data_IF_767444116260
#
_entry.id   IF_767444116260
#
_cell.length_a   1.000
_cell.length_b   1.000
_cell.length_c   1.000
_cell.angle_alpha   90.00
_cell.angle_beta   90.00
_cell.angle_gamma   90.00
#
_symmetry.space_group_name_H-M   'P 1'
#
loop_
_entity.id
_entity.type
_entity.pdbx_description
1 polymer ?
#
# COMPACT_ATOMS: atom_id res chain seq x y z
N UNK A 1 -16.78 36.46 -8.79
CA UNK A 1 -16.62 35.03 -8.48
C UNK A 1 -15.71 34.60 -8.88
N UNK A 2 -14.63 35.22 -7.79
CA UNK A 2 -12.84 34.27 -7.86
C UNK A 2 -13.01 33.07 -7.40
N UNK A 3 -12.28 32.33 -8.21
CA UNK A 3 -12.33 31.03 -8.06
C UNK A 3 -11.13 30.63 -7.45
N UNK A 4 -11.69 30.42 -5.91
CA UNK A 4 -9.91 29.88 -5.01
C UNK A 4 -9.49 28.66 -5.88
N UNK A 5 -8.22 28.76 -5.49
CA UNK A 5 -7.17 27.88 -5.79
C UNK A 5 -7.58 27.02 -4.83
N UNK A 6 -7.32 25.83 -5.54
CA UNK A 6 -7.28 24.12 -4.78
C UNK A 6 -6.65 24.10 -3.77
N UNK A 7 -6.94 24.16 -2.94
CA UNK A 7 -5.92 24.28 -1.23
C UNK A 7 -6.11 22.78 -0.96
N UNK A 8 -5.34 21.51 -1.62
CA UNK A 8 -5.13 20.47 -1.34
C UNK A 8 -4.67 20.67 0.13
N UNK A 9 -5.18 20.98 1.26
CA UNK A 9 -5.32 20.67 2.64
C UNK A 9 -5.03 19.11 3.16
N UNK A 10 -3.45 19.13 3.10
CA UNK A 10 -2.98 17.35 3.09
C UNK A 10 -3.03 17.15 4.48
N UNK A 11 -3.80 17.60 5.11
CA UNK A 11 -3.94 16.97 6.87
C UNK A 11 -5.18 16.32 6.60
N UNK A 12 -4.83 15.18 7.32
CA UNK A 12 -5.54 14.01 8.06
C UNK A 12 -7.45 14.01 6.77
N UNK A 13 -7.12 13.59 6.18
CA UNK A 13 -8.28 13.06 4.97
C UNK A 13 -8.53 11.92 6.12
N UNK A 14 -9.74 11.68 6.30
CA UNK A 14 -10.52 10.46 7.17
C UNK A 14 -10.47 9.40 5.90
N UNK A 15 -10.57 7.89 6.64
CA UNK A 15 -10.31 6.91 5.66
C UNK A 15 -11.84 7.07 4.84
N UNK A 16 -12.13 6.30 3.58
CA UNK A 16 -13.00 6.13 2.99
C UNK A 16 -14.39 5.43 3.75
N UNK A 17 -15.58 4.94 3.51
CA UNK A 17 -16.50 4.27 4.18
C UNK A 17 -15.77 2.92 3.73
N UNK A 18 -16.37 1.51 4.23
CA UNK A 18 -16.34 0.73 3.74
C UNK A 18 -17.57 0.48 2.27
N UNK A 19 -16.92 -0.17 1.33
CA UNK A 19 -17.76 -0.66 -0.02
C UNK A 19 -18.98 -1.19 0.92
N UNK A 20 -20.26 0.13 -0.02
CA UNK A 20 -21.82 0.13 0.28
C UNK A 20 -22.16 1.12 1.05
N UNK A 21 -21.10 1.61 1.58
CA UNK A 21 -21.65 3.04 2.61
C UNK A 21 -22.00 4.14 2.31
N UNK A 22 -22.01 4.65 0.55
CA UNK A 22 -22.18 5.60 0.52
C UNK A 22 -22.45 5.71 -1.19
N UNK A 23 -23.69 5.90 -1.27
CA UNK A 23 -24.29 5.69 -2.85
C UNK A 23 -24.09 7.09 -3.65
N UNK A 24 -23.43 8.16 -2.93
CA UNK A 24 -23.33 9.79 -3.36
C UNK A 24 -21.84 9.57 -3.43
N UNK A 25 -20.74 8.75 -3.55
CA UNK A 25 -19.40 8.83 -3.57
C UNK A 25 -19.10 9.31 -5.05
N UNK A 26 -17.91 10.22 -5.38
CA UNK A 26 -17.94 10.71 -6.35
C UNK A 26 -16.74 9.45 -7.13
N UNK A 27 -17.06 8.79 -8.36
CA UNK A 27 -16.49 7.91 -9.48
C UNK A 27 -15.45 8.78 -9.93
N UNK A 28 -14.29 8.05 -10.17
CA UNK A 28 -12.83 8.12 -10.60
C UNK A 28 -13.19 7.27 -11.69
N UNK A 29 -13.22 7.45 -13.13
CA UNK A 29 -13.30 6.43 -13.80
C UNK A 29 -13.79 5.13 -13.68
N UNK A 30 -14.86 5.22 -12.84
CA UNK A 30 -15.87 4.11 -12.21
C UNK A 30 -16.36 3.33 -11.14
N UNK A 31 -14.83 4.32 -10.57
CA UNK A 31 -14.33 3.37 -9.18
C UNK A 31 -14.49 4.15 -8.19
N UNK A 32 -14.70 3.37 -7.07
CA UNK A 32 -14.29 4.82 -5.69
C UNK A 32 -13.15 4.72 -5.18
N UNK A 33 -12.57 5.86 -4.31
CA UNK A 33 -11.78 5.93 -3.51
C UNK A 33 -11.08 4.62 -2.88
N UNK A 34 -12.05 4.10 -2.42
CA UNK A 34 -11.79 3.01 -1.60
C UNK A 34 -11.13 1.75 -2.15
N UNK A 35 -11.41 1.66 -3.77
CA UNK A 35 -11.41 0.68 -4.59
C UNK A 35 -10.21 1.04 -5.53
N UNK A 36 -9.85 2.31 -5.88
CA UNK A 36 -8.10 2.86 -6.16
C UNK A 36 -7.09 2.81 -4.91
N UNK A 37 -7.40 2.90 -3.69
CA UNK A 37 -6.42 3.15 -2.36
C UNK A 37 -6.22 1.56 -2.27
N UNK A 38 -7.36 0.30 -2.40
CA UNK A 38 -7.01 -0.79 -2.12
C UNK A 38 -6.13 -1.83 -2.91
N UNK A 39 -6.49 -1.01 -4.40
CA UNK A 39 -5.69 -1.55 -5.64
C UNK A 39 -3.77 -0.97 -5.35
N UNK A 40 -4.14 0.05 -5.21
CA UNK A 40 -2.65 0.69 -4.77
C UNK A 40 -2.09 -0.26 -3.76
N UNK A 41 -2.58 -0.05 -2.59
CA UNK A 41 -1.89 -0.72 -1.57
C UNK A 41 -1.70 -2.19 -1.82
N UNK A 42 -2.64 -3.14 -2.66
CA UNK A 42 -2.17 -4.19 -3.06
C UNK A 42 -0.76 -4.33 -3.74
N UNK A 43 -0.62 -3.41 -4.63
CA UNK A 43 0.20 -3.57 -5.58
C UNK A 43 1.76 -3.05 -4.46
N UNK A 44 1.63 -3.04 -3.65
CA UNK A 44 2.91 -2.02 -2.58
C UNK A 44 3.37 -3.65 -2.35
N UNK A 45 2.40 -4.66 -2.17
CA UNK A 45 2.91 -6.11 -1.72
C UNK A 45 4.17 -6.74 -2.84
N UNK A 46 4.34 -5.78 -4.26
CA UNK A 46 5.42 -6.48 -5.27
C UNK A 46 6.73 -5.13 -4.93
N UNK A 47 7.47 -6.23 -4.48
CA UNK A 47 8.99 -5.45 -4.28
C UNK A 47 9.57 -4.42 -6.51
N UNK A 48 8.67 -5.32 -6.90
CA UNK A 48 9.42 -4.80 -8.42
C UNK A 48 8.64 -3.09 -8.66
N UNK A 49 7.33 -3.38 -8.17
CA UNK A 49 6.76 -2.17 -7.61
C UNK A 49 7.21 -0.88 -7.26
N UNK A 50 7.51 -1.38 -5.97
CA UNK A 50 8.57 -0.41 -5.04
C UNK A 50 9.75 0.10 -5.42
N UNK A 51 10.40 -0.52 -6.54
CA UNK A 51 11.62 -0.09 -7.11
C UNK A 51 11.34 0.93 -7.91
N UNK A 52 10.00 0.63 -8.91
CA UNK A 52 9.69 1.30 -10.09
C UNK A 52 8.70 2.94 -9.39
N UNK A 53 8.05 2.79 -8.08
CA UNK A 53 8.07 3.68 -7.62
C UNK A 53 9.40 4.73 -6.70
N UNK A 54 10.26 4.39 -6.73
CA UNK A 54 11.33 4.91 -6.21
C UNK A 54 12.72 5.40 -7.22
N UNK A 55 12.46 4.60 -8.79
CA UNK A 55 13.29 5.18 -10.05
C UNK A 55 12.17 5.88 -10.27
N UNK A 56 11.20 6.40 -9.95
CA UNK A 56 10.73 7.68 -10.54
C UNK A 56 10.43 9.04 -9.75
N UNK A 57 11.14 8.62 -8.37
CA UNK A 57 11.54 9.95 -7.62
C UNK A 57 10.32 9.97 -6.37
N UNK A 58 9.30 9.13 -6.36
CA UNK A 58 7.90 9.10 -5.81
C UNK A 58 8.27 9.60 -4.55
N UNK A 59 9.23 8.44 -4.18
CA UNK A 59 9.38 8.07 -2.41
C UNK A 59 10.19 8.97 -2.18
N UNK A 60 10.77 9.96 -2.68
CA UNK A 60 11.24 11.34 -1.68
C UNK A 60 10.66 12.38 -1.92
N UNK A 61 9.16 12.39 -2.77
CA UNK A 61 8.64 13.43 -2.47
C UNK A 61 7.39 13.60 -0.66
N UNK A 62 7.70 14.42 -0.23
CA UNK A 62 7.25 14.67 1.06
C UNK A 62 5.81 14.44 1.10
N UNK A 63 5.08 14.67 0.04
CA UNK A 63 3.63 14.36 -0.14
C UNK A 63 3.53 12.99 -0.03
N UNK A 64 4.12 12.34 -1.00
CA UNK A 64 3.81 11.01 -1.12
C UNK A 64 4.13 9.82 0.20
N UNK A 65 5.14 10.70 0.78
CA UNK A 65 5.25 9.92 2.03
C UNK A 65 4.88 10.21 3.27
N UNK A 66 3.61 11.26 3.31
CA UNK A 66 2.10 11.58 4.17
C UNK A 66 1.24 10.35 3.04
N UNK A 67 1.33 10.53 2.50
CA UNK A 67 0.30 9.72 2.03
C UNK A 67 0.20 8.16 1.95
N UNK A 68 1.38 7.82 2.07
CA UNK A 68 1.76 6.35 2.41
C UNK A 68 2.17 5.92 4.04
N UNK A 69 1.71 7.09 4.99
CA UNK A 69 1.62 7.02 6.37
C UNK A 69 -0.22 6.89 6.56
N UNK A 70 -0.63 8.08 6.09
CA UNK A 70 -2.29 7.69 5.75
C UNK A 70 -2.54 6.73 5.68
N UNK A 71 -2.35 5.86 4.17
CA UNK A 71 -2.37 4.07 4.17
C UNK A 71 -2.29 3.10 5.09
N UNK A 72 -1.99 3.66 6.42
CA UNK A 72 -1.48 2.37 7.26
C UNK A 72 -2.37 2.43 7.97
N UNK A 73 -3.68 2.90 7.93
CA UNK A 73 -5.29 2.61 7.87
C UNK A 73 -5.58 1.20 8.00
N UNK A 74 -5.00 0.97 6.36
CA UNK A 74 -5.45 -0.64 5.70
C UNK A 74 -4.75 -2.08 6.81
N UNK A 75 -3.92 -1.44 7.91
CA UNK A 75 -3.66 -2.12 9.19
C UNK A 75 -4.66 -3.21 9.87
N UNK A 76 -5.90 -1.85 10.62
CA UNK A 76 -6.72 -1.76 11.33
C UNK A 76 -8.10 -2.53 10.92
N UNK A 77 -8.90 -2.83 11.57
CA UNK A 77 -10.22 -3.70 11.39
C UNK A 77 -11.03 -2.11 11.44
N UNK A 78 -11.85 -2.25 10.24
CA UNK A 78 -12.69 -3.11 9.38
C UNK A 78 -11.81 -3.01 7.86
N UNK A 79 -11.04 -2.78 7.37
CA UNK A 79 -10.40 -2.39 6.20
C UNK A 79 -9.38 -3.72 5.86
N UNK A 80 -8.63 -4.34 6.84
CA UNK A 80 -7.47 -5.37 6.96
C UNK A 80 -8.45 -6.66 6.02
N UNK A 81 -9.44 -6.63 6.15
CA UNK A 81 -9.89 -8.20 5.38
C UNK A 81 -10.28 -7.92 4.01
N UNK A 82 -10.20 -7.01 3.55
CA UNK A 82 -10.36 -6.73 2.07
C UNK A 82 -8.97 -6.86 1.27
N UNK A 83 -7.81 -7.03 1.93
CA UNK A 83 -6.21 -7.32 1.80
C UNK A 83 -6.04 -8.91 1.17
N UNK A 84 -6.07 -9.00 -0.06
CA UNK A 84 -5.88 -10.60 -0.35
C UNK A 84 -4.62 -11.24 0.42
N UNK A 85 -3.28 -10.19 0.08
CA UNK A 85 -2.30 -10.58 1.19
C UNK A 85 -1.70 -9.48 2.00
N UNK A 86 -2.34 -9.49 3.35
CA UNK A 86 -1.96 -8.79 4.01
C UNK A 86 0.12 -8.82 4.73
N UNK A 87 -0.12 -10.00 4.56
CA UNK A 87 1.73 -9.92 5.28
C UNK A 87 2.50 -9.14 4.51
N UNK A 88 2.76 -9.43 3.65
CA UNK A 88 3.91 -8.41 2.30
C UNK A 88 3.62 -7.53 2.08
N UNK A 89 2.15 -7.00 1.73
CA UNK A 89 1.78 -5.47 1.31
C UNK A 89 2.09 -4.81 2.68
N UNK A 90 1.13 -5.09 4.28
CA UNK A 90 1.44 -4.46 5.52
C UNK A 90 3.08 -4.45 5.46
N UNK A 91 4.06 -5.62 5.80
CA UNK A 91 5.30 -5.11 6.08
C UNK A 91 5.98 -4.09 5.31
N UNK A 92 6.05 -4.47 3.88
CA UNK A 92 6.34 -2.96 2.85
C UNK A 92 5.78 -1.83 2.78
N UNK A 93 4.95 -1.70 3.29
CA UNK A 93 3.60 -0.28 3.78
C UNK A 93 4.55 0.28 5.11
N UNK A 94 4.94 -0.38 5.62
CA UNK A 94 5.60 -0.18 7.63
C UNK A 94 7.22 0.15 6.79
N UNK A 95 7.70 -0.82 6.06
CA UNK A 95 9.21 -0.72 5.44
C UNK A 95 9.46 1.27 5.05
N UNK A 96 8.65 1.59 4.29
CA UNK A 96 8.16 2.74 3.18
C UNK A 96 8.11 3.78 4.32
N UNK A 97 8.11 4.20 5.20
CA UNK A 97 8.08 4.90 6.48
C UNK A 97 9.44 4.94 6.68
N UNK A 98 10.10 4.13 6.67
CA UNK A 98 11.83 4.31 7.09
C UNK A 98 12.17 5.38 5.51
N UNK A 99 12.91 5.85 5.94
CA UNK A 99 13.87 6.57 5.15
C UNK A 99 14.83 6.30 4.20
N UNK A 100 15.50 5.21 5.08
CA UNK A 100 16.76 4.57 4.51
C UNK A 100 15.94 3.24 3.67
N UNK A 101 15.25 2.88 3.51
CA UNK A 101 14.48 1.85 2.66
C UNK A 101 14.08 2.78 1.55
N UNK A 102 13.48 3.40 1.27
CA UNK A 102 13.33 4.30 0.43
C UNK A 102 13.96 4.72 -0.59
N UNK A 103 15.44 5.22 0.05
CA UNK A 103 16.88 4.96 -0.60
C UNK A 103 17.43 3.87 -0.97
N UNK A 104 16.96 2.65 -0.11
CA UNK A 104 17.69 1.52 -0.81
C UNK A 104 16.57 0.92 -1.58
N UNK A 105 15.68 0.93 -1.96
CA UNK A 105 14.68 -0.06 -2.41
C UNK A 105 14.84 0.36 -4.20
N UNK A 106 15.70 1.57 -4.73
CA UNK A 106 16.20 1.58 -5.93
C UNK A 106 16.97 0.22 -6.70
N UNK A 107 17.87 -0.16 -5.48
CA UNK A 107 18.84 -1.45 -5.60
C UNK A 107 18.52 -2.86 -6.12
N UNK A 108 18.67 -2.87 -7.10
CA UNK A 108 18.11 -4.49 -8.10
C UNK A 108 18.17 -5.77 -6.42
N UNK A 109 19.11 -5.44 -5.84
CA UNK A 109 19.56 -6.55 -4.76
C UNK A 109 18.89 -6.59 -4.13
N UNK A 110 18.76 -5.69 -3.44
CA UNK A 110 17.56 -5.63 -2.43
C UNK A 110 16.00 -5.51 -2.59
N UNK A 111 15.55 -5.61 -3.88
CA UNK A 111 14.56 -6.09 -4.44
C UNK A 111 14.45 -7.70 -4.79
N UNK A 112 15.34 -8.59 -4.87
CA UNK A 112 15.34 -9.99 -5.21
C UNK A 112 15.16 -10.55 -3.68
N UNK A 113 16.29 -10.01 -2.90
CA UNK A 113 15.71 -10.38 -1.54
C UNK A 113 14.55 -10.12 -0.82
N UNK A 114 13.43 -8.86 -1.10
CA UNK A 114 12.50 -9.07 -0.66
C UNK A 114 11.69 -9.93 -1.46
N UNK A 115 11.79 -10.48 -3.02
CA UNK A 115 11.20 -10.90 -3.41
C UNK A 115 11.26 -12.63 -3.24
N UNK A 116 12.85 -12.86 -2.76
CA UNK A 116 12.96 -14.23 -2.04
C UNK A 116 12.08 -14.35 -1.13
N UNK A 117 12.32 -13.35 0.53
CA UNK A 117 11.63 -13.36 1.73
C UNK A 117 9.97 -13.69 1.36
N UNK A 118 9.59 -12.98 0.53
CA UNK A 118 7.97 -13.25 0.25
C UNK A 118 7.26 -14.31 -0.08
N UNK A 119 8.33 -15.15 -0.92
CA UNK A 119 8.13 -16.42 -1.89
C UNK A 119 8.11 -17.29 -0.45
N UNK A 120 9.49 -17.42 0.32
CA UNK A 120 9.46 -17.82 1.62
C UNK A 120 7.99 -18.06 2.65
N UNK A 121 7.77 -17.01 3.00
CA UNK A 121 6.81 -16.45 3.81
C UNK A 121 5.28 -17.07 3.55
N UNK A 122 5.56 -17.13 2.01
CA UNK A 122 4.19 -17.84 1.24
C UNK A 122 4.15 -19.26 1.48
N UNK A 123 5.65 -19.95 1.41
CA UNK A 123 5.33 -21.44 1.58
C UNK A 123 5.18 -21.71 2.86
N UNK A 124 6.14 -21.10 3.98
CA UNK A 124 6.27 -21.19 5.69
C UNK A 124 4.24 -21.10 6.06
N UNK A 125 4.20 -20.15 5.64
CA UNK A 125 2.31 -20.24 5.77
C UNK A 125 1.66 -21.10 5.22
N UNK A 126 2.01 -21.69 4.12
CA UNK A 126 1.31 -22.95 3.66
C UNK A 126 1.33 -24.44 4.12
N UNK A 127 2.79 -24.43 4.72
CA UNK A 127 3.25 -25.42 5.27
C UNK A 127 3.10 -25.47 7.39
N UNK A 128 2.70 -23.89 7.23
CA UNK A 128 1.93 -24.34 9.20
C UNK A 128 0.32 -24.28 9.17
N UNK A 129 -0.32 -24.21 7.83
CA UNK A 129 -1.73 -24.16 7.87
C UNK A 129 -2.48 -25.40 6.92
N UNK A 130 -1.32 -26.09 6.38
CA UNK A 130 -1.80 -27.24 6.12
C UNK A 130 -0.86 -28.18 6.31
N UNK A 131 -0.20 -28.64 7.63
CA UNK A 131 0.89 -30.10 8.12
C UNK A 131 0.30 -30.95 7.19
N UNK A 132 1.59 -31.39 6.33
CA UNK A 132 0.88 -32.73 5.52
C UNK A 132 1.53 -34.12 6.44
N UNK A 133 0.01 -34.83 6.45
CA UNK A 133 -0.19 -35.57 7.58
C UNK A 133 0.81 -36.56 6.98
N UNK A 134 1.72 -36.86 7.81
CA UNK A 134 2.60 -38.23 7.65
C UNK A 134 2.53 -39.12 9.11
#
# INVERSE_FOLDING_TARGET
>A
MASDPMSVNSSAREPPAAPGSSADEPKYGGYTRFELELEFVQALGNPLYLNHLASRKLLSNPAFVAYLDYLQYWSRPPYLKYLTYPGPTLKNLQLLQQEKFRQDIISPDLVERLRMEGMKAGIDWHKESFPSTT
#
